data_IF_361788875547
#
_entry.id   IF_361788875547
#
_cell.length_a   1.000
_cell.length_b   1.000
_cell.length_c   1.000
_cell.angle_alpha   90.00
_cell.angle_beta   90.00
_cell.angle_gamma   90.00
#
_symmetry.space_group_name_H-M   'P 1'
#
loop_
_entity.id
_entity.type
_entity.pdbx_description
1 polymer ?
#
# COMPACT_ATOMS: atom_id res chain seq x y z
N UNK A 1 8.27 -11.39 21.73
CA UNK A 1 7.89 -10.76 20.28
C UNK A 1 8.72 -10.39 19.71
N UNK A 2 9.36 -11.00 18.44
CA UNK A 2 10.46 -10.41 17.72
C UNK A 2 9.80 -8.99 17.03
N UNK A 3 10.21 -7.65 16.97
CA UNK A 3 9.87 -6.41 16.49
C UNK A 3 9.94 -6.91 14.61
N UNK A 4 10.07 -6.43 13.62
CA UNK A 4 9.71 -6.35 12.24
C UNK A 4 11.40 -5.62 12.48
N UNK A 5 12.22 -5.93 11.55
CA UNK A 5 13.63 -5.15 11.77
C UNK A 5 13.51 -3.93 10.57
N UNK A 6 12.57 -4.76 9.36
CA UNK A 6 12.76 -3.75 7.82
C UNK A 6 11.18 -3.72 7.55
N UNK A 7 10.94 -2.88 6.92
CA UNK A 7 9.36 -2.98 6.51
C UNK A 7 9.31 -2.25 4.94
N UNK A 8 8.60 -3.10 3.94
CA UNK A 8 8.32 -2.70 2.58
C UNK A 8 7.29 -1.93 2.89
N UNK A 9 7.30 0.01 2.26
CA UNK A 9 5.79 0.16 1.94
C UNK A 9 5.77 1.35 1.02
N UNK A 10 4.50 1.02 0.12
CA UNK A 10 4.48 1.85 -1.26
C UNK A 10 3.77 3.39 -0.97
N UNK A 11 4.30 3.98 -1.09
CA UNK A 11 4.44 5.67 -1.08
C UNK A 11 2.43 5.94 -1.69
N UNK A 12 1.40 6.21 -1.34
CA UNK A 12 0.21 6.74 -1.79
C UNK A 12 0.62 7.46 -3.36
N UNK A 13 0.02 7.42 -4.27
CA UNK A 13 -0.06 8.18 -5.88
C UNK A 13 -1.23 8.45 -5.76
N UNK A 14 -1.97 7.46 -6.49
CA UNK A 14 -3.88 7.68 -7.44
C UNK A 14 -4.62 7.04 -5.80
N UNK A 15 -4.38 7.45 -4.88
CA UNK A 15 -5.12 7.04 -3.33
C UNK A 15 -6.41 7.41 -3.90
N UNK A 16 -7.68 6.42 -3.79
CA UNK A 16 -9.07 6.89 -3.38
C UNK A 16 -9.69 5.80 -3.64
N UNK A 17 -11.08 5.86 -3.97
CA UNK A 17 -11.93 4.30 -4.08
C UNK A 17 -11.78 3.88 -5.85
N UNK A 18 -12.06 2.57 -5.50
CA UNK A 18 -11.63 1.58 -6.41
C UNK A 18 -13.03 0.72 -6.62
N UNK A 19 -13.10 1.08 -7.92
CA UNK A 19 -14.77 0.64 -8.23
C UNK A 19 -14.13 -1.14 -8.29
N UNK A 20 -13.43 -1.40 -8.55
CA UNK A 20 -13.07 -2.98 -8.57
C UNK A 20 -13.37 -3.89 -7.07
N UNK A 21 -12.00 -2.86 -6.57
CA UNK A 21 -12.00 -3.79 -4.95
C UNK A 21 -12.96 -3.14 -4.26
N UNK A 22 -13.97 -2.50 -4.44
CA UNK A 22 -15.25 -1.75 -3.54
C UNK A 22 -16.30 -3.04 -3.48
N UNK A 23 -16.12 -4.12 -4.38
CA UNK A 23 -17.28 -5.14 -4.47
C UNK A 23 -17.12 -6.42 -3.72
N UNK A 24 -15.65 -6.22 -2.51
CA UNK A 24 -15.42 -7.21 -1.83
C UNK A 24 -14.41 -6.85 -0.53
N UNK A 25 -14.44 -5.46 -0.95
CA UNK A 25 -13.60 -4.38 0.33
C UNK A 25 -14.30 -3.52 1.14
N UNK A 26 -15.04 -3.95 2.07
CA UNK A 26 -16.08 -3.47 3.24
C UNK A 26 -15.07 -2.60 3.70
N UNK A 27 -14.46 -1.99 3.63
CA UNK A 27 -13.28 -0.70 3.95
C UNK A 27 -13.79 0.31 3.59
N UNK A 28 -13.65 -0.19 1.69
CA UNK A 28 -13.63 1.40 1.16
C UNK A 28 -15.34 1.51 1.19
N UNK A 29 -14.70 2.51 1.35
CA UNK A 29 -16.45 4.34 1.36
C UNK A 29 -16.23 5.13 0.45
N UNK A 30 -17.31 5.14 -0.61
CA UNK A 30 -17.25 6.10 -1.59
C UNK A 30 -17.13 7.35 -1.18
N UNK A 31 -15.96 8.59 -0.46
CA UNK A 31 -15.77 9.73 -0.05
C UNK A 31 -15.95 10.44 -0.87
N UNK A 32 -16.74 11.77 -1.28
CA UNK A 32 -16.67 12.71 -2.07
C UNK A 32 -16.10 14.37 -1.11
N UNK A 33 -14.47 13.71 -1.52
CA UNK A 33 -13.43 14.33 -0.78
C UNK A 33 -12.25 15.21 -1.82
N UNK A 34 -12.23 16.03 -1.94
CA UNK A 34 -11.26 16.39 -3.49
C UNK A 34 -9.83 16.36 -3.27
N UNK A 35 -9.11 16.17 -2.03
CA UNK A 35 -8.02 16.18 -1.74
C UNK A 35 -7.56 15.01 -0.87
N UNK A 36 -8.32 13.74 -1.24
CA UNK A 36 -8.09 12.45 -0.21
C UNK A 36 -6.69 11.66 -0.76
N UNK A 37 -6.49 11.63 -1.98
CA UNK A 37 -4.69 11.11 -2.01
C UNK A 37 -3.92 11.91 -1.60
N UNK A 38 -3.94 13.24 -1.76
CA UNK A 38 -2.92 14.31 -0.97
C UNK A 38 -2.55 14.20 0.53
N UNK A 39 -4.48 13.99 1.33
CA UNK A 39 -4.36 13.53 2.68
C UNK A 39 -3.57 12.02 3.22
N UNK A 40 -3.77 10.84 2.00
CA UNK A 40 -3.40 9.59 2.33
C UNK A 40 -1.93 9.62 1.97
N UNK A 41 -0.75 10.38 1.41
CA UNK A 41 0.00 10.64 1.26
C UNK A 41 0.90 11.58 2.83
N UNK A 42 -0.05 12.81 3.06
CA UNK A 42 0.25 13.34 4.91
C UNK A 42 0.60 12.06 5.62
N UNK A 43 -0.78 11.17 5.95
CA UNK A 43 -0.72 10.48 7.24
C UNK A 43 0.67 9.46 6.63
N UNK A 44 0.66 8.68 5.83
CA UNK A 44 1.45 8.03 4.87
C UNK A 44 2.86 8.00 5.50
N UNK A 45 3.15 9.67 5.01
CA UNK A 45 4.52 10.04 5.56
C UNK A 45 4.60 10.47 7.15
N UNK A 46 3.56 11.02 7.87
CA UNK A 46 3.56 10.91 9.48
C UNK A 46 3.92 9.68 9.42
N UNK A 47 3.45 8.50 9.42
CA UNK A 47 3.63 7.15 9.75
C UNK A 47 4.91 6.76 9.57
N UNK A 48 5.63 6.76 8.77
CA UNK A 48 7.17 6.51 7.88
C UNK A 48 8.01 7.25 9.09
N UNK A 49 7.76 8.56 9.20
CA UNK A 49 8.42 9.34 10.20
C UNK A 49 8.38 9.04 11.57
N UNK A 50 7.56 8.16 12.18
CA UNK A 50 6.70 7.42 13.57
C UNK A 50 7.81 6.36 13.68
N UNK A 51 7.78 5.42 12.73
CA UNK A 51 8.44 4.48 12.61
C UNK A 51 10.14 4.12 12.51
N UNK A 52 10.46 5.09 11.68
CA UNK A 52 11.69 5.90 11.38
C UNK A 52 12.20 6.07 13.22
N UNK A 53 11.80 6.78 13.51
CA UNK A 53 12.02 7.40 15.31
C UNK A 53 12.03 6.04 16.15
N UNK A 54 11.66 5.15 16.04
CA UNK A 54 11.69 3.77 16.48
C UNK A 54 12.43 2.98 16.33
N UNK A 55 13.43 2.85 15.15
CA UNK A 55 14.80 2.77 14.60
C UNK A 55 14.26 1.28 14.14
N UNK A 56 13.14 1.32 13.38
CA UNK A 56 12.63 0.53 12.40
C UNK A 56 13.13 0.82 10.91
N UNK A 57 13.57 0.21 10.09
CA UNK A 57 14.15 -0.13 8.93
C UNK A 57 13.41 0.30 7.76
N UNK A 58 12.75 1.33 7.54
CA UNK A 58 11.88 1.66 6.08
C UNK A 58 12.43 1.44 4.64
N UNK A 59 11.84 0.87 3.83
CA UNK A 59 12.21 0.44 2.21
C UNK A 59 10.68 1.25 1.87
N UNK A 60 10.76 2.70 1.19
CA UNK A 60 9.82 3.37 0.36
C UNK A 60 9.89 3.23 -1.11
N UNK A 61 8.75 2.17 -1.67
CA UNK A 61 8.81 2.49 -2.77
C UNK A 61 7.63 3.08 -3.42
N UNK A 62 7.84 3.69 -4.90
CA UNK A 62 7.13 4.73 -5.26
C UNK A 62 6.48 4.04 -6.35
N UNK A 63 4.77 4.10 -6.85
CA UNK A 63 4.27 4.22 -7.59
C UNK A 63 5.02 4.50 -8.65
N UNK A 64 4.77 4.28 -10.18
CA UNK A 64 5.19 4.87 -11.31
C UNK A 64 4.33 5.72 -11.87
N UNK A 65 3.13 5.53 -12.02
CA UNK A 65 1.84 6.30 -12.17
C UNK A 65 2.18 5.59 -13.79
N UNK A 66 2.59 4.73 -14.45
CA UNK A 66 2.21 4.08 -15.40
C UNK A 66 0.34 3.29 -15.86
N UNK A 67 -0.26 2.91 -14.86
CA UNK A 67 -1.30 2.61 -14.51
C UNK A 67 -2.14 3.31 -13.32
N UNK A 68 -3.81 2.89 -13.41
CA UNK A 68 -4.16 3.76 -12.64
C UNK A 68 -4.70 2.33 -11.10
N UNK A 69 -3.73 2.71 -10.44
CA UNK A 69 -3.43 1.56 -9.19
C UNK A 69 -4.13 2.58 -7.92
N UNK A 70 -5.14 2.30 -7.57
CA UNK A 70 -5.34 3.53 -6.22
C UNK A 70 -5.23 2.46 -4.99
N UNK A 71 -5.27 1.48 -5.12
CA UNK A 71 -4.62 0.39 -3.54
C UNK A 71 -2.98 0.34 -3.84
N UNK A 72 -2.17 0.70 -4.50
CA UNK A 72 -1.41 -0.10 -4.43
C UNK A 72 -0.08 0.28 -2.97
N UNK A 73 -0.85 1.46 -2.56
CA UNK A 73 0.15 1.62 -0.81
C UNK A 73 -0.30 0.75 0.03
N UNK A 74 -0.89 -0.52 -0.66
CA UNK A 74 -1.56 -2.23 -0.08
C UNK A 74 -0.58 -2.94 -0.33
N UNK A 75 0.90 -3.04 -0.23
CA UNK A 75 1.63 -4.12 -0.80
C UNK A 75 1.10 -5.89 -0.22
N UNK A 76 0.71 -5.60 0.88
CA UNK A 76 0.39 -6.92 2.05
C UNK A 76 -0.89 -7.88 0.97
N UNK A 77 -1.28 -7.06 0.09
CA UNK A 77 -2.27 -8.08 -0.41
C UNK A 77 -1.76 -9.08 -1.43
N UNK A 78 -0.75 -8.21 -2.29
CA UNK A 78 -0.02 -9.40 -3.16
C UNK A 78 1.33 -9.63 -3.03
N UNK A 79 2.12 -8.90 -2.16
CA UNK A 79 3.71 -10.06 -1.68
C UNK A 79 3.33 -9.89 -0.14
N UNK A 80 4.10 -11.32 0.02
CA UNK A 80 4.47 -11.48 1.81
C UNK A 80 6.24 -12.14 1.56
N UNK A 81 6.67 -12.43 2.68
CA UNK A 81 8.14 -12.61 2.82
C UNK A 81 8.19 -13.27 3.97
N UNK A 82 9.03 -14.54 3.69
CA UNK A 82 8.89 -15.62 5.36
C UNK A 82 10.35 -15.90 5.85
N UNK A 83 10.47 -16.01 6.82
CA UNK A 83 11.78 -16.18 7.89
C UNK A 83 12.71 -17.02 7.06
N UNK A 84 12.48 -18.12 6.06
CA UNK A 84 12.73 -18.81 5.37
C UNK A 84 13.92 -17.85 4.11
N UNK A 85 13.29 -16.81 3.94
CA UNK A 85 13.96 -15.83 2.75
C UNK A 85 13.18 -16.07 1.40
N UNK A 86 11.96 -16.79 1.37
CA UNK A 86 11.08 -16.88 0.31
C UNK A 86 9.92 -15.04 0.27
N UNK A 87 10.17 -15.03 -1.12
CA UNK A 87 8.91 -14.50 -1.35
C UNK A 87 7.91 -15.14 -1.96
N UNK A 88 6.35 -14.76 -1.59
CA UNK A 88 5.01 -14.86 -1.95
C UNK A 88 4.55 -13.89 -2.99
N UNK A 89 4.22 -14.16 -4.03
CA UNK A 89 3.92 -13.21 -5.34
C UNK A 89 2.40 -13.82 -5.16
N UNK A 90 1.54 -12.99 -4.59
CA UNK A 90 -0.17 -13.34 -4.99
C UNK A 90 -0.94 -12.86 -6.15
N UNK A 91 -1.59 -13.82 -7.16
CA UNK A 91 -2.46 -13.21 -8.23
C UNK A 91 -3.86 -12.58 -7.86
N UNK A 92 -3.86 -11.18 -8.13
CA UNK A 92 -4.68 -10.11 -7.47
C UNK A 92 -6.37 -10.41 -8.40
N UNK A 93 -7.39 -10.70 -7.76
CA UNK A 93 -8.73 -10.79 -8.45
C UNK A 93 -8.63 -9.51 -9.14
N UNK A 94 -9.04 -8.24 -8.71
CA UNK A 94 -8.81 -6.90 -9.75
C UNK A 94 -8.20 -6.85 -10.76
N UNK A 95 -8.33 -6.24 -11.70
CA UNK A 95 -7.13 -5.94 -12.60
C UNK A 95 -6.61 -4.89 -12.40
N UNK A 96 -7.14 -3.90 -11.79
CA UNK A 96 -6.06 -2.64 -11.38
C UNK A 96 -5.10 -3.17 -10.41
N UNK A 97 -5.34 -4.01 -9.31
CA UNK A 97 -4.24 -4.39 -8.62
C UNK A 97 -3.11 -5.72 -9.42
N UNK A 98 -3.31 -6.13 -10.17
CA UNK A 98 -2.64 -6.82 -11.05
C UNK A 98 -1.16 -6.02 -11.71
N UNK A 99 -2.16 -4.85 -12.05
CA UNK A 99 -0.70 -3.67 -12.66
C UNK A 99 0.44 -3.41 -11.47
N UNK A 100 0.05 -3.38 -10.08
CA UNK A 100 0.97 -2.76 -9.25
C UNK A 100 2.23 -3.55 -9.04
N UNK A 101 2.42 -4.52 -10.30
CA UNK A 101 3.52 -5.39 -9.59
C UNK A 101 4.97 -5.50 -10.79
#
# INVERSE_FOLDING_TARGET
>A
MSTAKSILMIRPFDFGFNDETSKDNHYQKKINKKNIAQLAIEEFEKLVKKLKKNNIDIHVFQDDNKYRTPDSVFPNNWISTHQNGDIVLYPMSAKSRRMER
#
